data_IF_452768669183
#
_entry.id   IF_452768669183
#
_cell.length_a   1.000
_cell.length_b   1.000
_cell.length_c   1.000
_cell.angle_alpha   90.00
_cell.angle_beta   90.00
_cell.angle_gamma   90.00
#
_symmetry.space_group_name_H-M   'P 1'
#
loop_
_entity.id
_entity.type
_entity.pdbx_description
1 polymer ?
#
# COMPACT_ATOMS: atom_id res chain seq x y z
N UNK A 1 12.90 -15.74 -17.66
CA UNK A 1 13.68 -15.75 -15.87
C UNK A 1 13.45 -14.03 -15.57
N UNK A 2 13.12 -13.94 -14.09
CA UNK A 2 12.82 -12.84 -13.69
C UNK A 2 13.75 -13.08 -12.18
N UNK A 3 14.99 -11.72 -12.33
CA UNK A 3 15.28 -11.60 -10.65
C UNK A 3 15.64 -10.48 -10.51
N UNK A 4 15.27 -9.94 -9.36
CA UNK A 4 15.38 -8.55 -8.79
C UNK A 4 15.43 -8.64 -6.87
N UNK A 5 15.45 -7.09 -6.65
CA UNK A 5 15.60 -7.45 -5.15
C UNK A 5 14.77 -6.07 -4.76
N UNK A 6 14.01 -6.04 -3.65
CA UNK A 6 13.26 -4.76 -3.12
C UNK A 6 14.43 -4.10 -1.92
N UNK A 7 14.20 -2.97 -1.97
CA UNK A 7 14.97 -2.26 -0.92
C UNK A 7 14.04 -1.27 -0.09
N UNK A 8 14.60 -1.15 0.97
CA UNK A 8 13.67 0.46 1.27
C UNK A 8 13.86 1.65 0.93
N UNK A 9 12.66 2.07 0.52
CA UNK A 9 12.75 3.43 -0.63
C UNK A 9 11.55 2.67 -1.50
N UNK A 10 12.29 1.77 -2.15
CA UNK A 10 11.58 2.04 -3.46
C UNK A 10 10.13 2.04 -3.91
N UNK A 11 9.62 2.39 -4.93
CA UNK A 11 8.12 2.72 -4.95
C UNK A 11 8.53 1.80 -6.69
N UNK A 12 7.79 0.55 -6.31
CA UNK A 12 7.70 -0.20 -7.89
C UNK A 12 6.14 -0.42 -8.14
N UNK A 13 6.05 0.19 -9.32
CA UNK A 13 5.08 0.27 -10.02
C UNK A 13 5.06 -1.47 -11.17
N UNK A 14 4.00 -1.98 -10.95
CA UNK A 14 3.85 -3.45 -12.14
C UNK A 14 2.69 -3.25 -12.93
N UNK A 15 3.03 -3.20 -14.51
CA UNK A 15 2.36 -2.72 -15.25
C UNK A 15 2.10 -3.60 -16.22
N UNK A 16 1.33 -3.27 -17.19
CA UNK A 16 0.98 -4.14 -18.44
C UNK A 16 0.00 -4.92 -18.73
N UNK A 17 -0.80 -5.51 -19.71
CA UNK A 17 -2.06 -5.82 -20.14
C UNK A 17 -3.04 -7.17 -18.94
N UNK A 18 -4.21 -7.30 -19.10
CA UNK A 18 -5.01 -8.14 -18.49
C UNK A 18 -4.52 -9.46 -18.42
N UNK A 19 -4.09 -10.51 -17.96
CA UNK A 19 -3.99 -11.38 -17.84
C UNK A 19 -2.30 -11.85 -17.83
N UNK A 20 -1.28 -10.73 -17.91
CA UNK A 20 -0.36 -11.16 -18.41
C UNK A 20 0.42 -11.69 -16.86
N UNK A 21 0.07 -11.39 -15.57
CA UNK A 21 0.35 -12.12 -14.66
C UNK A 21 1.02 -11.29 -13.47
N UNK A 22 0.72 -10.00 -13.82
CA UNK A 22 0.94 -9.02 -12.81
C UNK A 22 0.55 -9.49 -11.24
N UNK A 23 -0.94 -9.75 -10.82
CA UNK A 23 -1.21 -10.12 -9.49
C UNK A 23 -0.91 -11.68 -9.36
N UNK A 24 -0.77 -12.83 -10.16
CA UNK A 24 0.55 -13.77 -9.67
C UNK A 24 2.14 -13.42 -9.48
N UNK A 25 2.65 -12.22 -9.72
CA UNK A 25 3.62 -12.04 -9.19
C UNK A 25 3.50 -11.11 -7.82
N UNK A 26 2.88 -10.88 -7.41
CA UNK A 26 2.00 -9.93 -6.60
C UNK A 26 1.74 -10.86 -5.22
N UNK A 27 1.18 -12.03 -5.77
CA UNK A 27 0.59 -13.49 -5.08
C UNK A 27 1.57 -14.04 -4.72
N UNK A 28 2.63 -14.56 -5.42
CA UNK A 28 4.00 -14.94 -5.06
C UNK A 28 4.79 -14.09 -4.14
N UNK A 29 5.36 -12.80 -4.50
CA UNK A 29 5.83 -11.69 -3.27
C UNK A 29 5.34 -12.02 -1.84
N UNK A 30 4.10 -12.00 -1.86
CA UNK A 30 3.26 -12.65 -0.73
C UNK A 30 2.92 -13.45 -0.38
N UNK A 31 3.72 -14.49 -0.75
CA UNK A 31 3.99 -16.07 -0.33
C UNK A 31 2.32 -17.15 -0.11
N UNK A 32 1.45 -16.07 -0.96
CA UNK A 32 0.21 -16.98 -1.08
C UNK A 32 0.21 -17.72 -2.66
N UNK A 33 1.02 -17.90 -3.40
CA UNK A 33 1.37 -18.64 -4.27
C UNK A 33 2.49 -19.32 -4.72
N UNK A 34 3.20 -20.25 -5.03
CA UNK A 34 4.19 -20.71 -5.02
C UNK A 34 4.85 -20.73 -6.32
N UNK A 35 5.45 -19.93 -6.51
CA UNK A 35 6.59 -19.92 -7.89
C UNK A 35 6.69 -21.54 -8.67
N UNK A 36 6.43 -21.37 -9.86
CA UNK A 36 7.06 -22.47 -10.67
C UNK A 36 8.50 -23.51 -10.39
N UNK A 37 9.19 -22.22 -10.43
CA UNK A 37 10.52 -22.47 -10.54
C UNK A 37 11.17 -21.09 -9.85
N UNK A 38 12.02 -21.48 -8.51
CA UNK A 38 13.04 -20.58 -8.11
C UNK A 38 12.47 -19.90 -6.91
N UNK A 39 12.90 -18.89 -6.42
CA UNK A 39 12.40 -18.64 -4.80
C UNK A 39 12.66 -17.09 -4.48
N UNK A 40 11.24 -17.01 -3.53
CA UNK A 40 11.18 -15.83 -2.83
C UNK A 40 11.77 -15.86 -1.67
N UNK A 41 12.65 -14.54 -1.18
CA UNK A 41 12.92 -14.68 0.20
C UNK A 41 12.67 -13.23 0.75
N UNK A 42 12.79 -13.14 2.07
CA UNK A 42 12.23 -11.75 3.20
C UNK A 42 13.38 -11.61 3.42
N UNK A 43 13.79 -10.68 4.12
CA UNK A 43 14.73 -10.70 5.59
C UNK A 43 13.81 -10.51 6.75
N UNK A 44 14.33 -10.87 7.76
CA UNK A 44 14.13 -11.33 9.43
C UNK A 44 13.07 -9.62 9.71
N UNK A 45 11.57 -10.31 9.80
CA UNK A 45 10.61 -9.10 10.46
C UNK A 45 9.41 -9.26 9.81
N UNK A 46 8.44 -8.02 10.00
CA UNK A 46 7.35 -8.17 9.40
C UNK A 46 7.58 -7.99 7.87
N UNK A 47 7.76 -9.05 7.16
CA UNK A 47 7.64 -9.01 5.24
C UNK A 47 7.01 -7.64 4.61
N UNK A 48 5.63 -7.90 4.91
CA UNK A 48 4.54 -7.07 3.77
C UNK A 48 3.42 -6.77 4.24
N UNK A 49 2.26 -6.15 3.88
CA UNK A 49 1.18 -5.87 4.27
C UNK A 49 0.41 -5.71 3.09
N UNK A 50 -0.96 -5.94 2.84
CA UNK A 50 -1.41 -6.15 1.23
C UNK A 50 -2.89 -4.81 1.69
N UNK A 51 -2.98 -4.02 1.11
CA UNK A 51 -3.81 -2.96 1.40
C UNK A 51 -4.89 -3.29 1.60
N UNK A 52 -5.58 -3.64 -0.07
CA UNK A 52 -6.73 -4.45 -0.32
C UNK A 52 -7.12 -5.49 0.91
N UNK A 53 -6.60 -6.08 1.25
CA UNK A 53 -6.95 -7.19 2.53
C UNK A 53 -7.45 -6.91 3.42
N UNK A 54 -7.05 -5.64 3.84
CA UNK A 54 -7.34 -4.26 5.06
C UNK A 54 -8.05 -3.67 4.65
N UNK A 55 -8.42 -3.08 3.83
CA UNK A 55 -9.65 -1.93 3.15
C UNK A 55 -10.50 -3.38 3.03
N UNK A 56 -10.93 -4.46 2.58
CA UNK A 56 -11.85 -5.59 3.14
C UNK A 56 -11.86 -5.96 4.12
N UNK A 57 -11.10 -5.82 5.41
CA UNK A 57 -11.16 -6.56 6.27
C UNK A 57 -11.21 -5.47 7.63
N UNK A 58 -12.04 -4.29 7.25
CA UNK A 58 -12.41 -3.13 8.06
C UNK A 58 -13.71 -3.22 8.82
N UNK A 59 -13.47 -3.43 10.30
CA UNK A 59 -14.81 -3.45 11.11
C UNK A 59 -15.23 -2.50 11.11
N UNK A 60 -16.83 -3.07 10.66
CA UNK A 60 -17.48 -1.58 9.43
C UNK A 60 -18.47 -1.16 11.28
N UNK A 61 -18.63 -1.61 12.32
CA UNK A 61 -19.01 -1.11 13.86
C UNK A 61 -17.90 -0.71 14.94
N UNK A 62 -16.39 -0.48 14.14
CA UNK A 62 -15.66 0.24 15.09
C UNK A 62 -15.27 1.68 14.32
N UNK A 63 -14.69 2.57 15.01
CA UNK A 63 -14.95 4.06 14.79
C UNK A 63 -13.53 4.06 14.09
N UNK A 64 -13.49 5.05 13.23
CA UNK A 64 -11.71 5.48 12.75
C UNK A 64 -10.69 5.64 13.64
N UNK A 65 -11.03 5.92 15.08
CA UNK A 65 -10.01 6.29 15.70
C UNK A 65 -9.34 4.84 16.15
N UNK A 66 -10.28 4.02 16.61
CA UNK A 66 -10.09 2.97 17.51
C UNK A 66 -9.14 2.07 16.92
N UNK A 67 -9.55 2.17 15.15
CA UNK A 67 -9.21 0.95 14.16
C UNK A 67 -7.98 1.62 14.39
N UNK A 68 -7.86 2.22 13.93
CA UNK A 68 -5.93 2.93 13.92
C UNK A 68 -5.16 2.67 14.99
N UNK A 69 -5.92 3.19 16.46
CA UNK A 69 -5.45 3.12 17.57
C UNK A 69 -4.61 1.10 17.62
N UNK A 70 -5.76 0.59 17.40
CA UNK A 70 -5.60 -1.06 17.73
C UNK A 70 -4.63 -1.37 17.17
N UNK A 71 -4.32 -0.95 15.67
CA UNK A 71 -3.54 -1.22 14.84
C UNK A 71 -1.86 -0.56 14.91
N UNK A 72 -1.81 0.29 15.38
CA UNK A 72 -0.37 1.37 16.16
C UNK A 72 0.04 0.78 17.27
N UNK A 73 -0.53 0.24 18.07
CA UNK A 73 -0.37 0.07 19.26
C UNK A 73 1.27 -0.70 19.46
N UNK A 74 1.57 -2.08 18.25
CA UNK A 74 2.98 -2.43 18.38
C UNK A 74 3.89 -1.34 17.87
N UNK A 75 3.72 -0.55 16.94
CA UNK A 75 4.50 0.25 15.78
C UNK A 75 4.31 1.48 16.57
N UNK A 76 3.18 2.14 17.04
CA UNK A 76 3.79 3.65 17.85
C UNK A 76 3.92 3.62 18.92
N UNK A 77 3.88 2.25 19.61
CA UNK A 77 3.64 2.29 21.61
C UNK A 77 4.50 1.33 21.94
N UNK A 78 5.69 2.20 22.39
CA UNK A 78 5.90 2.23 23.51
C UNK A 78 6.25 3.59 24.10
N UNK A 79 5.93 4.74 23.09
CA UNK A 79 6.34 5.91 23.52
C UNK A 79 5.39 7.26 22.60
N UNK A 80 4.65 6.80 21.63
CA UNK A 80 3.42 7.72 21.33
C UNK A 80 2.22 8.20 21.31
N UNK A 81 2.15 9.09 22.36
CA UNK A 81 0.70 9.78 22.86
C UNK A 81 -0.63 10.14 21.74
N UNK A 82 -1.42 9.85 22.50
CA UNK A 82 -2.59 9.97 21.48
C UNK A 82 -2.94 11.31 20.66
N UNK A 83 -1.83 12.51 21.16
CA UNK A 83 -1.75 13.41 20.18
C UNK A 83 -0.73 13.49 18.68
N UNK A 84 -0.29 11.60 18.92
CA UNK A 84 0.65 11.55 18.06
C UNK A 84 -0.21 11.09 16.76
N UNK A 85 -0.95 10.07 17.47
CA UNK A 85 -2.17 9.58 16.47
C UNK A 85 -3.30 10.26 15.94
N UNK A 86 -3.47 10.92 16.44
CA UNK A 86 -4.63 12.52 16.04
C UNK A 86 -3.86 12.93 14.94
N UNK A 87 -2.44 13.53 15.36
CA UNK A 87 -1.87 14.27 14.22
C UNK A 87 -1.60 13.80 12.97
N UNK A 88 -1.32 12.33 13.28
CA UNK A 88 -0.96 11.49 11.82
C UNK A 88 -2.44 11.08 11.59
N UNK A 89 -3.79 11.33 12.09
CA UNK A 89 -5.01 11.09 11.04
C UNK A 89 -5.48 12.39 10.38
N UNK A 90 -4.82 13.63 10.83
CA UNK A 90 -5.34 14.85 10.16
C UNK A 90 -3.94 14.86 8.91
N UNK A 91 -3.11 14.13 8.70
CA UNK A 91 -2.38 13.62 7.77
C UNK A 91 -3.20 13.36 6.34
N UNK A 92 -3.83 12.31 7.49
CA UNK A 92 -4.66 11.33 6.33
C UNK A 92 -6.13 12.27 6.32
N UNK A 93 -5.93 13.56 6.61
CA UNK A 93 -7.33 14.28 6.18
C UNK A 93 -8.57 13.87 6.91
N UNK A 94 -8.59 13.53 7.96
CA UNK A 94 -9.89 12.60 8.66
C UNK A 94 -9.73 14.49 9.66
N UNK A 95 -11.32 14.57 9.67
CA UNK A 95 -11.72 15.41 10.56
C UNK A 95 -12.33 14.76 12.21
N UNK A 96 -11.87 16.06 12.98
CA UNK A 96 -12.78 15.47 14.65
C UNK A 96 -14.01 15.11 14.84
N UNK A 97 -14.74 15.13 13.51
CA UNK A 97 -16.18 14.58 13.15
C UNK A 97 -15.84 12.68 12.56
N UNK A 98 -14.60 13.04 11.81
CA UNK A 98 -14.79 11.60 11.03
C UNK A 98 -14.05 10.50 12.13
N UNK A 99 -13.36 11.09 13.01
CA UNK A 99 -12.94 10.38 14.09
C UNK A 99 -13.73 9.53 14.63
N UNK A 100 -14.96 10.51 14.95
CA UNK A 100 -15.90 9.38 15.75
C UNK A 100 -16.90 8.86 15.06
N UNK A 101 -17.20 9.05 13.92
CA UNK A 101 -17.91 7.88 13.19
C UNK A 101 -17.26 6.63 12.82
N UNK A 102 -18.37 5.77 12.63
CA UNK A 102 -17.79 4.08 12.45
C UNK A 102 -17.90 3.84 11.22
N UNK A 103 -17.17 3.09 10.97
CA UNK A 103 -16.56 2.85 9.27
C UNK A 103 -17.59 2.44 8.27
N UNK A 104 -18.65 1.69 8.77
CA UNK A 104 -19.58 1.60 8.22
C UNK A 104 -20.87 2.77 7.48
N UNK A 105 -20.25 4.09 8.10
CA UNK A 105 -20.64 5.51 7.34
C UNK A 105 -19.71 5.64 6.53
N UNK A 106 -18.74 5.67 6.47
CA UNK A 106 -17.26 6.64 5.92
C UNK A 106 -17.86 5.93 4.02
N UNK A 107 -17.23 6.99 3.59
CA UNK A 107 -17.47 6.77 1.70
C UNK A 107 -15.82 5.55 1.60
N UNK A 108 -16.05 5.29 0.28
CA UNK A 108 -15.10 4.53 -0.22
C UNK A 108 -13.36 5.09 0.14
N UNK A 109 -13.50 6.46 -0.44
CA UNK A 109 -12.23 6.72 -0.15
C UNK A 109 -11.40 7.46 1.59
N UNK A 110 -12.91 7.55 2.32
CA UNK A 110 -12.49 7.67 3.67
C UNK A 110 -12.14 6.07 4.32
N UNK A 111 -12.78 4.64 3.82
CA UNK A 111 -12.35 3.82 3.91
C UNK A 111 -10.99 3.39 3.40
N UNK A 112 -10.59 3.69 2.27
CA UNK A 112 -9.30 3.76 1.85
C UNK A 112 -8.01 4.32 2.76
N UNK A 113 -8.60 5.55 2.92
CA UNK A 113 -7.97 6.47 4.20
C UNK A 113 -7.79 5.68 5.83
N UNK A 114 -8.48 5.15 5.82
CA UNK A 114 -8.87 4.14 7.10
C UNK A 114 -7.61 2.91 6.85
N UNK A 115 -7.40 2.10 6.03
CA UNK A 115 -6.94 1.03 5.91
C UNK A 115 -5.30 1.60 5.26
N UNK A 116 -5.30 2.55 4.71
CA UNK A 116 -3.94 2.95 4.28
C UNK A 116 -3.04 3.39 5.81
N UNK A 117 -3.86 4.15 6.46
CA UNK A 117 -3.50 4.52 8.12
C UNK A 117 -3.03 3.04 8.88
N UNK A 118 -3.76 2.07 8.34
CA UNK A 118 -3.54 1.02 9.44
C UNK A 118 -1.89 -0.05 8.71
N UNK A 119 -2.58 0.34 7.48
CA UNK A 119 -0.91 -0.25 6.81
C UNK A 119 0.69 0.29 7.09
N UNK A 120 0.75 1.74 6.99
CA UNK A 120 1.77 2.43 7.70
C UNK A 120 2.10 2.84 9.03
N UNK A 121 0.90 1.82 9.89
CA UNK A 121 1.16 1.83 11.39
C UNK A 121 1.34 0.14 11.53
N UNK A 122 1.27 -0.52 10.40
CA UNK A 122 1.51 -2.18 10.57
C UNK A 122 2.74 -2.49 11.49
N UNK A 123 4.00 -1.70 10.94
CA UNK A 123 5.35 -1.71 11.01
C UNK A 123 5.85 -2.79 10.10
N UNK A 124 4.98 -3.27 8.79
CA UNK A 124 5.49 -3.82 7.96
C UNK A 124 6.37 -3.14 7.12
N UNK A 125 7.07 -3.95 6.67
CA UNK A 125 8.78 -3.51 5.94
C UNK A 125 8.09 -3.02 4.39
N UNK A 126 7.20 -3.35 4.01
CA UNK A 126 6.02 -3.31 2.65
C UNK A 126 5.16 -3.24 2.26
N UNK A 127 4.61 -2.03 1.59
CA UNK A 127 3.23 -1.89 1.80
C UNK A 127 2.95 -2.60 0.13
N UNK A 128 1.82 -3.50 -0.17
CA UNK A 128 1.37 -3.75 -1.51
C UNK A 128 -0.06 -3.53 -1.83
N UNK A 129 -0.13 -3.24 -3.03
CA UNK A 129 -1.44 -2.41 -3.50
C UNK A 129 -2.01 -3.15 -4.81
N UNK A 130 -2.69 -3.56 -5.10
CA UNK A 130 -3.75 -3.71 -6.45
C UNK A 130 -4.79 -3.31 -7.03
N UNK A 131 -4.51 -2.47 -7.95
CA UNK A 131 -5.57 -1.02 -8.11
C UNK A 131 -6.08 -0.47 -7.43
N UNK A 132 -5.11 0.78 -6.33
CA UNK A 132 -6.10 0.93 -5.27
C UNK A 132 -6.50 2.49 -5.52
N UNK A 133 -6.12 2.79 -6.98
CA UNK A 133 -7.04 3.99 -7.72
C UNK A 133 -8.75 3.76 -7.96
N UNK A 134 -9.17 2.69 -7.69
CA UNK A 134 -10.48 2.04 -8.32
C UNK A 134 -11.12 2.86 -6.99
N UNK A 135 -12.38 3.28 -7.37
CA UNK A 135 -13.44 4.13 -6.50
C UNK A 135 -12.98 4.92 -5.95
N UNK A 136 -11.64 5.46 -5.89
CA UNK A 136 -10.88 6.54 -4.81
C UNK A 136 -11.60 8.19 -5.68
N UNK A 137 -11.89 8.73 -4.65
CA UNK A 137 -11.89 10.26 -5.09
C UNK A 137 -10.63 10.92 -4.92
N UNK A 138 -10.55 12.30 -5.96
CA UNK A 138 -9.31 12.96 -5.82
C UNK A 138 -8.79 12.96 -4.95
N UNK A 139 -8.93 13.14 -3.80
CA UNK A 139 -8.66 14.04 -2.21
C UNK A 139 -7.55 12.42 -1.68
N UNK A 140 -8.87 11.56 -2.01
CA UNK A 140 -7.93 10.63 -1.04
C UNK A 140 -6.90 9.75 -2.23
N UNK A 141 -6.70 9.74 -3.43
CA UNK A 141 -5.87 9.83 -4.00
C UNK A 141 -4.74 10.48 -4.03
N UNK A 142 -4.49 11.72 -3.72
CA UNK A 142 -3.55 12.53 -2.95
C UNK A 142 -3.21 12.14 -1.82
N UNK A 143 -3.98 11.79 -1.34
CA UNK A 143 -3.29 11.37 0.17
C UNK A 143 -2.63 10.04 0.05
N UNK A 144 -2.55 9.16 -0.51
CA UNK A 144 -2.10 8.11 -0.52
C UNK A 144 -1.29 8.41 -1.18
N UNK A 145 -1.22 8.77 -2.45
CA UNK A 145 0.51 9.60 -2.99
C UNK A 145 1.25 9.67 -2.24
N UNK A 146 1.15 11.27 -1.59
CA UNK A 146 1.91 11.92 -0.60
C UNK A 146 2.16 10.48 0.93
N UNK A 147 1.38 9.93 1.37
CA UNK A 147 1.62 9.14 1.87
C UNK A 147 2.86 7.77 1.54
N UNK A 148 2.33 6.89 0.44
CA UNK A 148 3.19 6.12 -0.01
C UNK A 148 4.35 6.98 -0.14
N UNK A 149 4.83 7.92 -0.73
CA UNK A 149 5.56 8.94 -1.17
C UNK A 149 6.96 9.40 -0.11
N UNK A 150 6.24 9.34 1.38
CA UNK A 150 6.87 9.68 2.92
C UNK A 150 7.27 8.20 3.31
N UNK A 151 6.27 7.02 3.14
CA UNK A 151 6.99 5.44 3.53
C UNK A 151 8.35 5.09 4.17
N UNK A 152 8.42 4.96 5.09
CA UNK A 152 10.38 4.62 5.20
C UNK A 152 10.66 3.17 4.45
N UNK A 153 9.26 2.16 4.13
CA UNK A 153 9.44 1.21 4.05
C UNK A 153 9.36 1.02 2.13
N UNK A 154 9.55 -0.11 1.31
CA UNK A 154 9.40 -0.24 -0.04
C UNK A 154 7.47 -0.39 -0.22
N UNK A 155 7.19 0.18 -1.21
CA UNK A 155 5.82 -0.02 -1.85
C UNK A 155 5.92 -0.76 -3.14
N UNK A 156 5.00 -1.45 -3.51
CA UNK A 156 4.41 -2.57 -4.85
C UNK A 156 3.04 -1.92 -4.93
N UNK A 157 2.93 -1.21 -6.03
CA UNK A 157 1.73 -1.00 -7.02
C UNK A 157 1.69 -1.56 -8.12
N UNK A 158 0.22 -2.39 -8.05
CA UNK A 158 -0.13 -2.76 -9.86
C UNK A 158 -1.39 -1.42 -9.88
N UNK A 159 -0.69 -1.02 -11.13
CA UNK A 159 -2.07 -0.04 -11.28
C UNK A 159 -2.14 -0.02 -12.97
N UNK A 160 -2.65 0.40 -13.72
CA UNK A 160 -2.95 0.78 -14.86
C UNK A 160 -3.02 2.67 -14.66
N UNK A 161 -3.33 3.24 -13.66
CA UNK A 161 -3.72 4.67 -13.43
C UNK A 161 -1.84 5.24 -14.01
N UNK A 162 -1.66 6.12 -15.14
CA UNK A 162 -0.35 6.32 -15.30
C UNK A 162 0.13 7.53 -14.57
N UNK A 163 -0.99 8.74 -14.10
CA UNK A 163 -0.35 9.51 -13.12
C UNK A 163 -0.27 9.34 -12.04
N UNK A 164 -0.67 8.42 -10.86
CA UNK A 164 -0.65 7.59 -9.64
C UNK A 164 0.90 7.25 -9.95
N UNK A 165 1.02 5.88 -10.78
CA UNK A 165 2.41 5.27 -11.59
C UNK A 165 3.36 6.92 -11.21
N UNK A 166 3.26 7.64 -11.93
CA UNK A 166 4.05 8.69 -12.23
C UNK A 166 4.17 9.58 -10.37
N UNK A 167 3.85 9.76 -9.88
CA UNK A 167 3.30 10.40 -8.72
C UNK A 167 4.48 9.37 -7.58
N UNK A 168 3.73 8.28 -8.00
CA UNK A 168 4.85 7.25 -6.65
C UNK A 168 6.12 6.73 -7.02
N UNK A 169 5.58 6.14 -8.29
CA UNK A 169 6.71 4.54 -8.70
C UNK A 169 8.61 5.57 -8.67
N UNK A 170 9.44 4.84 -8.55
CA UNK A 170 10.68 5.61 -9.16
C UNK A 170 11.49 4.31 -9.83
N UNK A 171 10.77 2.60 -9.95
CA UNK A 171 10.93 1.37 -10.53
C UNK A 171 9.76 1.13 -11.48
N UNK A 172 9.86 0.83 -12.56
CA UNK A 172 8.62 -0.17 -13.05
C UNK A 172 8.97 -1.32 -13.87
N UNK A 173 8.02 -2.26 -13.55
CA UNK A 173 8.39 -3.44 -13.60
C UNK A 173 6.93 -3.52 -14.72
N UNK A 174 7.11 -3.42 -16.37
CA UNK A 174 6.11 -3.87 -17.91
C UNK A 174 6.58 -4.92 -17.81
N UNK A 175 5.51 -5.72 -17.82
CA UNK A 175 4.87 -7.16 -18.95
C UNK A 175 4.51 -6.42 -19.79
N UNK A 176 4.60 -7.53 -21.19
CA UNK A 176 4.68 -7.44 -22.04
C UNK A 176 3.94 -8.63 -22.56
N UNK A 177 3.64 -9.44 -21.66
CA UNK A 177 2.73 -11.11 -22.06
C UNK A 177 3.58 -11.87 -22.17
N UNK A 178 3.66 -13.30 -22.45
CA UNK A 178 4.34 -14.41 -22.48
C UNK A 178 5.78 -14.51 -21.77
N UNK A 179 5.64 -14.19 -20.29
CA UNK A 179 7.01 -14.28 -19.25
C UNK A 179 7.68 -13.44 -19.46
N UNK A 180 7.71 -12.25 -20.51
CA UNK A 180 8.64 -10.71 -20.42
C UNK A 180 8.31 -9.93 -19.72
N UNK A 181 9.23 -9.95 -18.64
CA UNK A 181 9.19 -8.79 -17.72
C UNK A 181 10.08 -7.69 -18.27
N UNK A 182 10.10 -6.25 -18.71
CA UNK A 182 10.97 -5.19 -18.79
C UNK A 182 11.16 -4.19 -17.42
N UNK A 183 12.38 -4.59 -16.22
CA UNK A 183 12.57 -3.09 -15.55
C UNK A 183 13.02 -1.97 -15.69
N UNK A 184 12.52 -0.97 -16.08
CA UNK A 184 12.80 0.31 -16.06
C UNK A 184 13.03 1.50 -14.56
N UNK A 185 14.12 1.32 -14.56
CA UNK A 185 14.56 2.79 -13.21
C UNK A 185 15.06 3.87 -13.20
N UNK A 186 14.23 4.99 -12.21
CA UNK A 186 14.84 6.34 -12.45
C UNK A 186 13.64 6.74 -13.49
N UNK A 187 12.51 6.59 -13.43
CA UNK A 187 11.31 6.97 -14.80
C UNK A 187 11.14 8.22 -14.94
N UNK A 188 11.48 8.57 -14.01
CA UNK A 188 11.07 10.72 -14.65
C UNK A 188 12.13 11.33 -13.94
N UNK A 189 13.70 11.36 -14.00
CA UNK A 189 14.58 11.76 -13.96
C UNK A 189 14.36 12.47 -15.44
N UNK A 190 14.45 13.52 -15.44
CA UNK A 190 14.80 14.58 -16.84
C UNK A 190 16.09 15.12 -15.95
#
# INVERSE_FOLDING_TARGET
DLAFTIHKRDRIAVTGPNGCGKTTLVEIIAQRQKPSAGTVTWAKGPGFIHFNDLLESLDETDTVTHAVNATGVDTLSRTATRKSVNRFLTLMQFSEMDLRQRISTLSGGQRARVALAQCLLSGASTIILDEPTNHMDITSMQVMERALNHFPGAVIVVSHDRFFIQNVATRVFQFSGAGEVRETRNVWSV
#
